data_IF_055674898249
#
_entry.id   IF_055674898249
#
_cell.length_a   1.000
_cell.length_b   1.000
_cell.length_c   1.000
_cell.angle_alpha   90.00
_cell.angle_beta   90.00
_cell.angle_gamma   90.00
#
_symmetry.space_group_name_H-M   'P 1'
#
loop_
_entity.id
_entity.type
_entity.pdbx_description
1 polymer ?
#
# COMPACT_ATOMS: atom_id res chain seq x y z
N UNK A 1 5.96 20.26 -1.08
CA UNK A 1 6.00 19.65 -0.07
C UNK A 1 6.73 20.53 0.84
N UNK A 2 6.49 21.12 2.28
CA UNK A 2 6.65 21.80 2.64
C UNK A 2 7.89 21.31 3.85
N UNK A 3 7.62 19.76 3.87
CA UNK A 3 8.19 19.14 5.12
C UNK A 3 7.29 18.76 5.87
N UNK A 4 5.98 18.89 6.01
CA UNK A 4 5.32 19.01 7.40
C UNK A 4 4.26 17.79 7.62
N UNK A 5 4.27 17.27 6.68
CA UNK A 5 3.35 15.92 6.47
C UNK A 5 1.93 16.38 5.81
N UNK A 6 1.87 17.16 4.78
CA UNK A 6 1.26 17.27 3.88
C UNK A 6 1.36 17.70 2.34
N UNK A 7 0.66 17.81 1.63
CA UNK A 7 0.90 17.67 0.45
C UNK A 7 0.19 19.18 0.01
N UNK A 8 1.53 20.34 -0.01
CA UNK A 8 1.09 21.53 -0.32
C UNK A 8 0.21 22.30 -1.80
N UNK A 9 0.36 21.27 -2.67
CA UNK A 9 0.29 21.70 -4.09
C UNK A 9 0.31 20.33 -4.93
N UNK A 10 -0.40 20.51 -5.95
CA UNK A 10 -0.76 19.59 -7.14
C UNK A 10 -0.90 20.52 -8.51
N UNK A 11 -0.20 20.24 -9.33
CA UNK A 11 -0.43 20.70 -11.09
C UNK A 11 -0.88 19.29 -11.97
N UNK A 12 -2.19 19.10 -11.79
CA UNK A 12 -2.02 18.61 -13.07
C UNK A 12 -3.02 17.10 -13.36
N UNK A 13 -3.50 16.45 -13.80
CA UNK A 13 -3.91 14.77 -13.88
C UNK A 13 -2.86 14.19 -13.92
N UNK A 14 -2.19 13.08 -13.24
CA UNK A 14 -1.71 11.97 -13.51
C UNK A 14 -1.97 11.39 -14.67
N UNK A 15 -1.58 11.01 -15.73
CA UNK A 15 -2.13 10.29 -17.26
C UNK A 15 -2.83 9.18 -16.40
N UNK A 16 -4.17 8.80 -17.20
CA UNK A 16 -4.89 7.42 -16.45
C UNK A 16 -5.45 7.16 -15.14
N UNK A 17 -5.66 8.50 -14.68
CA UNK A 17 -6.18 8.35 -13.51
C UNK A 17 -7.88 8.89 -12.80
N UNK A 18 -8.40 8.27 -11.96
CA UNK A 18 -9.75 8.82 -11.46
C UNK A 18 -9.93 9.86 -10.57
N UNK A 19 -9.16 9.70 -9.36
CA UNK A 19 -9.05 10.89 -8.40
C UNK A 19 -7.86 11.53 -8.52
N UNK A 20 -7.00 10.62 -7.89
CA UNK A 20 -5.57 11.50 -8.38
C UNK A 20 -5.36 12.55 -7.35
N UNK A 21 -5.59 12.66 -6.36
CA UNK A 21 -4.93 13.61 -5.08
C UNK A 21 -4.24 12.97 -4.31
N UNK A 22 -3.03 13.94 -4.48
CA UNK A 22 -1.98 13.81 -3.20
C UNK A 22 -2.85 13.72 -1.67
N UNK A 23 -2.58 12.57 -1.31
CA UNK A 23 -2.77 11.57 0.27
C UNK A 23 -2.32 11.98 1.35
N UNK A 24 -0.74 11.99 1.28
CA UNK A 24 0.07 11.51 2.01
C UNK A 24 1.74 12.44 1.67
N UNK A 25 2.21 13.00 2.38
CA UNK A 25 3.70 13.11 2.28
C UNK A 25 4.72 13.13 2.96
N UNK A 26 4.95 11.41 3.16
CA UNK A 26 5.90 11.14 4.25
C UNK A 26 7.19 10.19 3.96
N UNK A 27 7.88 10.78 4.63
CA UNK A 27 9.22 9.53 4.55
C UNK A 27 9.07 8.53 5.30
N UNK A 28 8.59 7.20 3.89
CA UNK A 28 8.23 5.88 4.92
C UNK A 28 8.96 4.87 5.09
N UNK A 29 10.48 5.12 4.33
CA UNK A 29 11.57 4.31 4.93
C UNK A 29 12.32 4.88 5.73
N UNK A 30 12.34 6.36 5.86
CA UNK A 30 13.35 6.62 7.27
C UNK A 30 14.53 7.14 6.54
N UNK A 31 14.99 7.23 4.89
CA UNK A 31 15.76 7.44 4.63
C UNK A 31 16.23 9.25 4.57
N UNK A 32 15.17 9.74 4.92
CA UNK A 32 15.37 11.63 4.93
C UNK A 32 14.49 12.06 3.68
N UNK A 33 14.00 11.39 2.84
CA UNK A 33 13.47 12.11 1.77
C UNK A 33 11.63 11.47 1.86
N UNK A 34 11.09 12.09 1.36
CA UNK A 34 9.64 11.85 1.73
C UNK A 34 9.05 11.37 0.41
N UNK A 35 8.33 10.35 0.47
CA UNK A 35 7.25 9.72 -0.82
C UNK A 35 5.89 10.43 -0.63
N UNK A 36 5.40 10.31 -1.83
CA UNK A 36 3.92 10.98 -2.24
C UNK A 36 3.41 9.98 -2.17
N UNK A 37 2.39 9.82 -1.12
CA UNK A 37 1.45 8.66 -0.74
C UNK A 37 -0.21 9.55 -2.09
N UNK A 38 -0.41 8.95 -3.55
CA UNK A 38 -1.68 8.94 -4.19
C UNK A 38 -2.83 8.30 -4.34
N UNK A 39 -3.70 8.92 -3.72
CA UNK A 39 -4.87 8.09 -4.04
C UNK A 39 -5.50 8.25 -5.63
N UNK A 40 -4.91 7.06 -6.15
CA UNK A 40 -5.97 6.68 -7.73
C UNK A 40 -6.95 6.07 -7.43
N UNK A 41 -7.60 5.59 -6.88
CA UNK A 41 -9.25 5.27 -7.03
C UNK A 41 -9.64 5.30 -5.32
N UNK A 42 -10.55 5.98 -5.24
CA UNK A 42 -11.96 6.30 -4.42
C UNK A 42 -12.87 4.96 -4.13
N UNK A 43 -13.48 4.89 -2.91
CA UNK A 43 -14.59 4.04 -2.84
C UNK A 43 -14.34 3.61 -1.56
N UNK A 44 -15.21 2.13 -1.11
CA UNK A 44 -15.15 1.21 -0.21
C UNK A 44 -14.09 0.55 -0.07
N UNK A 45 -13.23 0.50 -1.77
CA UNK A 45 -11.97 0.28 -0.97
C UNK A 45 -10.55 1.24 -1.95
N UNK A 46 -9.94 1.88 -1.49
CA UNK A 46 -9.12 3.01 -1.99
C UNK A 46 -7.97 2.18 -2.83
N UNK A 47 -7.64 2.74 -3.51
CA UNK A 47 -6.39 2.13 -4.67
C UNK A 47 -5.60 3.36 -4.62
N UNK A 48 -4.33 2.91 -3.63
CA UNK A 48 -3.16 4.23 -3.63
C UNK A 48 -1.54 3.47 -4.32
N UNK A 49 -1.36 4.57 -5.19
CA UNK A 49 0.11 4.41 -5.50
C UNK A 49 1.50 5.46 -5.00
N UNK A 50 2.24 4.66 -4.72
CA UNK A 50 3.18 5.11 -4.15
C UNK A 50 4.31 6.27 -5.33
N UNK A 51 5.13 7.60 -5.21
CA UNK A 51 5.93 8.22 -5.93
C UNK A 51 7.11 8.44 -4.94
N UNK A 52 8.21 8.00 -5.17
CA UNK A 52 9.55 8.97 -4.98
C UNK A 52 9.92 9.99 -5.06
N UNK A 53 10.35 11.11 -4.37
CA UNK A 53 10.54 12.17 -4.62
C UNK A 53 11.94 12.54 -4.73
N UNK A 54 12.61 11.84 -5.77
CA UNK A 54 13.98 12.11 -6.54
C UNK A 54 14.54 13.95 -6.31
N UNK A 55 15.49 14.43 -6.33
CA UNK A 55 16.28 15.52 -6.57
C UNK A 55 16.08 16.13 -8.31
N UNK A 56 14.65 16.47 -8.53
CA UNK A 56 14.32 16.83 -10.42
C UNK A 56 12.86 17.38 -10.08
N UNK A 57 12.34 18.37 -10.99
CA UNK A 57 10.92 17.94 -11.51
C UNK A 57 9.81 17.06 -11.51
N UNK A 58 10.66 15.55 -11.50
CA UNK A 58 9.93 14.48 -12.03
C UNK A 58 9.41 13.53 -10.98
N UNK A 59 7.99 13.32 -10.91
CA UNK A 59 7.72 12.32 -10.01
C UNK A 59 8.11 10.84 -10.58
N UNK A 60 8.65 10.14 -9.92
CA UNK A 60 8.70 8.59 -10.11
C UNK A 60 8.00 7.77 -9.26
N UNK A 61 6.97 6.84 -10.07
CA UNK A 61 6.35 5.78 -9.51
C UNK A 61 7.25 5.05 -8.72
N UNK A 62 6.98 4.50 -7.82
CA UNK A 62 7.51 3.63 -6.55
C UNK A 62 7.36 2.42 -7.28
N UNK A 63 7.95 1.62 -8.04
CA UNK A 63 7.84 0.25 -8.70
C UNK A 63 8.39 -1.37 -8.08
N UNK A 64 7.34 -2.26 -8.12
CA UNK A 64 8.10 -3.62 -7.55
C UNK A 64 9.41 -3.95 -7.96
N UNK A 65 10.40 -4.24 -7.31
CA UNK A 65 11.12 -4.74 -7.39
C UNK A 65 11.10 -6.59 -7.73
N UNK A 66 12.33 -7.04 -8.78
CA UNK A 66 11.76 -8.47 -9.00
C UNK A 66 12.34 -9.29 -7.74
N UNK A 67 11.93 -10.38 -7.05
CA UNK A 67 10.54 -11.21 -8.05
C UNK A 67 8.99 -10.60 -7.99
N UNK A 68 8.74 -9.56 -7.23
CA UNK A 68 7.93 -9.76 -6.72
C UNK A 68 6.88 -10.87 -5.62
N UNK A 69 5.77 -10.26 -6.10
CA UNK A 69 4.77 -11.21 -5.42
C UNK A 69 2.99 -11.44 -5.58
N UNK A 70 3.56 -12.26 -7.03
CA UNK A 70 2.82 -12.72 -8.08
C UNK A 70 1.31 -12.81 -7.59
N UNK A 71 1.22 -13.93 -6.45
CA UNK A 71 -0.38 -14.10 -5.71
C UNK A 71 -1.07 -12.87 -5.44
N UNK A 72 -0.33 -11.88 -4.70
CA UNK A 72 -0.88 -10.79 -4.13
C UNK A 72 -0.71 -9.82 -5.61
N UNK A 73 -0.68 -9.79 -6.58
CA UNK A 73 -0.90 -8.99 -7.87
C UNK A 73 0.35 -7.89 -7.63
N UNK A 74 1.25 -7.91 -7.01
CA UNK A 74 2.69 -7.17 -6.99
C UNK A 74 3.81 -7.56 -8.35
N UNK A 75 3.18 -7.10 -9.17
CA UNK A 75 4.36 -7.63 -10.39
C UNK A 75 5.63 -6.74 -10.47
N UNK A 76 7.01 -7.65 -10.50
CA UNK A 76 7.97 -6.70 -11.22
C UNK A 76 8.02 -5.72 -11.86
N UNK A 77 8.17 -4.34 -12.03
CA UNK A 77 8.43 -3.62 -13.22
C UNK A 77 7.41 -2.80 -12.88
N UNK A 78 5.99 -3.19 -12.19
CA UNK A 78 5.26 -2.25 -12.53
C UNK A 78 5.19 -1.12 -11.18
N UNK A 79 4.08 0.13 -11.18
CA UNK A 79 4.26 0.94 -9.93
C UNK A 79 3.37 -0.37 -9.33
N UNK A 80 3.73 0.24 -7.51
CA UNK A 80 3.00 -0.27 -6.63
C UNK A 80 2.35 -0.08 -6.23
N UNK A 81 0.96 -0.60 -6.36
CA UNK A 81 -0.14 -0.67 -5.87
C UNK A 81 -1.33 -0.90 -4.94
N UNK A 82 -1.27 -0.31 -3.70
CA UNK A 82 -1.55 -0.82 -2.60
C UNK A 82 -3.56 -0.50 -2.47
N UNK A 83 -4.06 -1.33 -2.14
CA UNK A 83 -5.43 -1.53 -2.19
C UNK A 83 -5.98 -1.38 -0.81
N UNK A 84 -6.82 -0.56 0.08
CA UNK A 84 -7.15 -0.18 1.42
C UNK A 84 -8.62 -0.32 1.60
N UNK A 85 -9.02 -0.68 2.58
CA UNK A 85 -10.93 -0.58 3.04
C UNK A 85 -11.15 -2.10 2.97
N UNK A 86 -12.30 -2.12 2.62
CA UNK A 86 -12.82 -3.60 2.67
C UNK A 86 -14.55 -3.21 1.68
N UNK A 87 -14.66 -3.77 1.03
CA UNK A 87 -16.15 -4.38 0.09
C UNK A 87 -16.24 -5.57 0.02
N UNK A 88 -17.55 -6.26 -0.33
CA UNK A 88 -17.86 -7.49 -0.92
C UNK A 88 -16.98 -8.54 -0.56
N UNK A 89 -16.91 -8.52 0.86
CA UNK A 89 -15.92 -10.37 0.99
C UNK A 89 -14.41 -9.86 0.51
N UNK A 90 -13.70 -8.24 0.12
CA UNK A 90 -12.73 -8.42 0.14
C UNK A 90 -12.28 -7.30 1.46
N UNK A 91 -10.80 -7.47 2.23
CA UNK A 91 -10.48 -6.42 2.35
C UNK A 91 -8.85 -6.17 2.05
N UNK A 92 -8.99 -4.96 2.15
CA UNK A 92 -6.95 -4.76 2.20
C UNK A 92 -7.13 -3.68 3.58
N UNK A 93 -5.60 -3.76 3.10
CA UNK A 93 -4.73 -3.36 4.82
C UNK A 93 -3.31 -2.88 4.58
N UNK A 94 -2.77 -1.89 5.19
CA UNK A 94 -1.42 -1.82 5.07
C UNK A 94 -0.63 -1.61 6.77
N UNK A 95 0.55 -2.42 7.51
CA UNK A 95 0.84 -2.09 8.47
C UNK A 95 2.29 -1.56 7.95
N UNK A 96 3.14 -1.49 9.42
CA UNK A 96 4.69 -0.89 9.19
C UNK A 96 5.15 -1.83 10.08
N UNK A 97 6.06 -2.22 10.24
CA UNK A 97 7.04 -3.21 11.36
C UNK A 97 8.62 -2.33 11.40
N UNK A 98 9.23 -1.96 12.57
CA UNK A 98 10.55 -1.20 12.45
C UNK A 98 10.71 0.21 12.16
N UNK A 99 9.27 1.03 12.27
CA UNK A 99 9.21 2.06 11.61
C UNK A 99 10.02 2.97 13.04
N UNK A 100 10.63 4.11 13.04
CA UNK A 100 11.41 4.47 11.94
C UNK A 100 12.80 4.21 12.09
N UNK A 101 13.25 3.06 12.58
CA UNK A 101 15.10 2.95 13.10
C UNK A 101 15.11 1.51 11.53
N UNK A 102 13.75 0.54 11.04
CA UNK A 102 14.09 -0.07 9.71
C UNK A 102 12.68 -0.23 9.38
N UNK A 103 12.27 0.55 8.58
CA UNK A 103 10.92 0.55 7.96
C UNK A 103 10.76 -0.76 7.29
N UNK A 104 9.62 -1.82 7.65
CA UNK A 104 9.37 -2.68 6.64
C UNK A 104 8.07 -2.64 6.74
N UNK A 105 7.49 -2.03 5.07
CA UNK A 105 6.09 -1.80 4.89
C UNK A 105 4.97 -3.24 5.06
N UNK A 106 4.18 -3.32 5.51
CA UNK A 106 3.13 -4.84 5.01
C UNK A 106 1.94 -4.78 4.64
N UNK A 107 1.85 -4.60 3.33
CA UNK A 107 0.52 -4.92 2.76
C UNK A 107 -0.39 -6.14 2.76
N UNK A 108 -1.45 -6.04 3.09
CA UNK A 108 -2.20 -7.23 2.81
C UNK A 108 -3.76 -7.07 1.81
N UNK A 109 -4.03 -8.21 1.46
CA UNK A 109 -5.40 -8.42 1.14
C UNK A 109 -5.97 -9.78 1.41
N UNK A 110 -7.23 -9.64 1.70
CA UNK A 110 -7.84 -10.56 1.81
C UNK A 110 -9.32 -10.96 1.22
N UNK A 111 -9.54 -11.78 0.46
CA UNK A 111 -10.76 -12.08 -0.20
C UNK A 111 -11.44 -13.06 -0.41
N UNK A 112 -13.01 -13.58 -0.40
CA UNK A 112 -13.77 -14.61 -0.27
C UNK A 112 -15.16 -14.15 -1.41
N UNK A 113 -15.58 -15.18 -1.75
CA UNK A 113 -16.60 -14.94 -2.49
C UNK A 113 -18.11 -14.62 -1.84
N UNK A 114 -18.59 -13.85 -1.74
CA UNK A 114 -19.92 -13.34 -1.22
C UNK A 114 -20.83 -14.32 -0.81
N UNK A 115 -21.14 -15.63 -2.02
CA UNK A 115 -22.26 -16.28 -2.07
C UNK A 115 -21.25 -17.19 -2.46
N UNK A 116 -22.03 -18.49 -2.42
CA UNK A 116 -21.93 -20.03 -3.04
C UNK A 116 -20.51 -20.61 -2.18
N UNK A 117 -19.86 -21.59 -3.52
CA UNK A 117 -18.49 -22.24 -3.15
C UNK A 117 -17.55 -21.70 -2.89
N UNK A 118 -16.87 -21.61 -1.48
CA UNK A 118 -15.77 -21.01 -1.06
C UNK A 118 -16.14 -19.37 -0.30
N UNK A 119 -17.44 -19.13 -0.33
CA UNK A 119 -17.33 -18.18 0.70
C UNK A 119 -17.57 -18.26 2.11
N UNK A 120 -17.02 -19.02 2.46
CA UNK A 120 -16.61 -20.11 4.15
C UNK A 120 -15.08 -19.50 4.29
N UNK A 121 -14.25 -19.32 3.22
CA UNK A 121 -13.08 -19.45 3.13
C UNK A 121 -12.53 -18.06 2.67
N UNK A 122 -11.38 -17.19 3.48
CA UNK A 122 -10.72 -16.57 2.36
C UNK A 122 -9.39 -16.82 2.04
N UNK A 123 -8.99 -16.00 0.63
CA UNK A 123 -7.65 -15.83 0.60
C UNK A 123 -7.39 -15.09 1.08
N UNK A 124 -5.65 -15.22 1.69
CA UNK A 124 -4.90 -13.43 2.01
C UNK A 124 -3.55 -13.94 1.68
N UNK A 125 -3.05 -12.61 1.61
CA UNK A 125 -1.77 -12.80 0.95
C UNK A 125 -1.59 -11.54 2.12
N UNK A 126 -0.14 -11.40 2.80
CA UNK A 126 0.67 -10.38 3.33
C UNK A 126 1.78 -10.64 2.44
N UNK A 127 2.42 -8.94 2.29
CA UNK A 127 3.74 -8.98 1.63
C UNK A 127 4.31 -8.00 2.63
N UNK A 128 5.52 -8.20 2.54
CA UNK A 128 6.15 -7.38 3.54
C UNK A 128 7.23 -6.78 2.55
N UNK A 129 7.46 -5.67 2.19
CA UNK A 129 8.52 -4.81 1.51
C UNK A 129 8.83 -3.97 2.41
N UNK A 130 10.46 -3.16 1.39
CA UNK A 130 11.01 -2.71 1.83
C UNK A 130 11.42 -1.59 1.05
N UNK A 131 11.64 -0.34 0.90
CA UNK A 131 11.84 1.01 -0.19
C UNK A 131 13.36 0.73 -0.67
N UNK A 132 13.79 1.52 -1.43
CA UNK A 132 14.65 1.25 -1.75
C UNK A 132 15.48 2.36 -2.71
N UNK A 133 17.00 3.63 -2.19
CA UNK A 133 17.06 4.61 -2.53
C UNK A 133 16.92 4.32 -4.43
N UNK A 134 16.76 3.38 -5.05
CA UNK A 134 16.39 3.40 -6.62
C UNK A 134 15.16 3.60 -6.79
N UNK A 135 13.96 4.10 -5.92
CA UNK A 135 12.97 3.59 -6.38
C UNK A 135 12.14 2.75 -6.20
N UNK A 136 12.54 2.26 -5.65
CA UNK A 136 11.35 0.17 -6.21
C UNK A 136 11.70 -0.17 -4.58
N UNK A 137 10.22 -0.96 -4.63
CA UNK A 137 9.94 -1.70 -3.22
C UNK A 137 10.38 -3.68 -3.59
N UNK A 138 11.02 -3.44 -2.37
CA UNK A 138 11.77 -5.06 -2.75
C UNK A 138 10.59 -6.10 -1.30
N UNK A 139 10.54 -7.19 -2.04
CA UNK A 139 9.79 -8.06 -1.36
C UNK A 139 10.79 -8.46 -0.64
N UNK A 140 10.90 -8.43 0.94
CA UNK A 140 11.28 -9.33 1.67
C UNK A 140 11.02 -10.70 2.24
N UNK A 141 9.54 -10.74 2.53
CA UNK A 141 9.01 -11.96 2.88
C UNK A 141 7.20 -11.47 2.29
N UNK A 142 6.95 -13.00 2.36
CA UNK A 142 5.60 -12.95 1.83
C UNK A 142 4.94 -14.39 1.90
N UNK A 143 3.60 -14.40 2.39
CA UNK A 143 2.91 -15.50 2.34
C UNK A 143 1.22 -15.41 1.96
N UNK A 144 1.15 -16.49 1.94
CA UNK A 144 -0.01 -16.93 0.95
C UNK A 144 -1.02 -18.12 2.09
N UNK A 145 -2.05 -17.78 2.41
CA UNK A 145 -2.40 -18.55 3.05
C UNK A 145 -4.41 -18.61 2.98
N UNK A 146 -4.75 -19.88 3.32
CA UNK A 146 -6.50 -20.13 3.30
C UNK A 146 -6.95 -19.99 4.88
N UNK A 147 -7.69 -19.21 5.39
CA UNK A 147 -8.46 -19.41 6.46
C UNK A 147 -9.78 -18.80 6.69
N UNK A 148 -10.85 -19.55 7.46
CA UNK A 148 -12.58 -19.57 7.59
C UNK A 148 -12.61 -17.91 7.86
N UNK A 149 -13.93 -17.85 7.44
CA UNK A 149 -14.16 -15.93 7.35
C UNK A 149 -14.77 -15.70 8.68
N UNK A 150 -14.98 -16.68 9.74
CA UNK A 150 -14.62 -16.23 10.97
C UNK A 150 -13.51 -16.15 11.80
N UNK A 151 -12.52 -16.34 11.71
CA UNK A 151 -11.55 -16.21 12.73
C UNK A 151 -10.56 -14.67 12.30
N UNK A 152 -10.00 -14.35 12.91
CA UNK A 152 -9.06 -12.92 12.96
C UNK A 152 -7.91 -13.10 11.91
N UNK A 153 -8.06 -12.18 10.65
CA UNK A 153 -7.20 -11.97 9.68
C UNK A 153 -5.76 -11.72 10.73
N UNK A 154 -4.46 -12.25 10.06
CA UNK A 154 -3.37 -12.19 10.30
C UNK A 154 -2.73 -10.36 10.42
N UNK A 155 -1.68 -10.18 11.05
CA UNK A 155 -1.55 -8.03 10.73
C UNK A 155 -1.48 -8.31 9.46
N UNK A 156 -1.53 -7.02 8.57
CA UNK A 156 -2.11 -6.17 9.23
C UNK A 156 -4.20 -5.55 9.27
N UNK A 157 -4.50 -6.52 9.08
CA UNK A 157 -6.31 -6.54 9.10
C UNK A 157 -6.69 -5.88 10.28
N UNK A 158 -5.59 -6.08 11.76
CA UNK A 158 -6.80 -5.40 12.95
C UNK A 158 -6.16 -4.12 13.82
N UNK A 159 -4.27 -3.96 12.94
CA UNK A 159 -3.64 -2.74 13.50
C UNK A 159 -4.27 -1.71 13.17
N UNK A 160 -4.03 -0.65 13.97
CA UNK A 160 -5.15 0.74 14.35
C UNK A 160 -3.92 1.48 14.47
N UNK A 161 -3.81 2.84 13.82
CA UNK A 161 -2.97 3.87 13.60
C UNK A 161 -1.94 3.95 12.24
N UNK A 162 -1.12 5.04 12.25
CA UNK A 162 -0.12 4.81 11.28
C UNK A 162 0.67 3.93 10.84
N UNK A 163 0.53 3.67 9.71
CA UNK A 163 1.41 2.88 9.39
C UNK A 163 2.52 3.15 8.55
N UNK A 164 3.94 3.15 8.74
CA UNK A 164 5.05 4.39 8.53
C UNK A 164 4.74 5.72 8.32
N UNK A 165 4.42 5.63 9.41
CA UNK A 165 3.87 7.63 9.69
C UNK A 165 2.54 7.86 9.01
N UNK A 166 2.02 6.83 8.20
CA UNK A 166 0.84 7.27 7.20
C UNK A 166 -0.39 6.76 7.68
N UNK A 167 -1.49 7.63 8.22
CA UNK A 167 -2.85 7.33 8.43
C UNK A 167 -3.54 6.63 7.41
N UNK A 168 -3.54 5.26 7.29
CA UNK A 168 -4.62 4.92 6.03
C UNK A 168 -5.67 4.37 6.58
N UNK A 169 -6.05 4.35 7.90
CA UNK A 169 -7.28 4.31 8.33
C UNK A 169 -8.67 5.49 7.54
N UNK A 170 -7.96 6.21 8.09
CA UNK A 170 -8.51 7.65 7.57
C UNK A 170 -9.28 7.22 6.18
N UNK A 171 -8.80 6.38 5.10
CA UNK A 171 -9.57 5.84 4.08
C UNK A 171 -10.34 4.47 4.33
N UNK A 172 -10.71 3.91 5.44
CA UNK A 172 -11.52 2.63 5.70
C UNK A 172 -12.84 3.72 6.32
#
# INVERSE_FOLDING_TARGET
MTGDGLADAWWGPLEHCFVCEPYDATDLDADGDEELVVLAQGGSVAGLVLFSVQPGPELRPVTVAPPGHRAAGLLPGRSLSILVGGDEGFTGAVGCEGYPEAPVMVIAWANHPVEGPGSDTFEVHVTRLVLQDDGTARVVDASDSEQPVGDPLPFPFGSRGPACGVDFDALM
#
